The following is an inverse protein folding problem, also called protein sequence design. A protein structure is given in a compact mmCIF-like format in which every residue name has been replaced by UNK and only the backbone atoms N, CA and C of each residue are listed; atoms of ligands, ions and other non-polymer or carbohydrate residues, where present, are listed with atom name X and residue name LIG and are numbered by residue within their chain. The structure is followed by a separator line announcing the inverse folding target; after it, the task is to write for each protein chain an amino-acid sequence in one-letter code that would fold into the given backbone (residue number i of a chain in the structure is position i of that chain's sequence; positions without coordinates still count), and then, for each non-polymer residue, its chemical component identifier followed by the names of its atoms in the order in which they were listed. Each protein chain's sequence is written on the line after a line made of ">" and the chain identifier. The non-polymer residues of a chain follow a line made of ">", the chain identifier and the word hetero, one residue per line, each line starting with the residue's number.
data_IF_316071072719
#
_entry.id   IF_316071072719
#
_cell.length_a   1.000
_cell.length_b   1.000
_cell.length_c   1.000
_cell.angle_alpha   90.00
_cell.angle_beta   90.00
_cell.angle_gamma   90.00
#
_symmetry.space_group_name_H-M   'P 1'
#
loop_
_entity.id
_entity.type
_entity.pdbx_description
1 polymer ?
#
# COMPACT_ATOMS: atom_id res chain seq x y z
N UNK A 1 3.04 -22.25 -2.90
CA UNK A 1 3.67 -21.90 -1.64
C UNK A 1 4.41 -20.82 -2.37
N UNK A 2 3.62 -19.52 -1.76
CA UNK A 2 4.17 -18.51 -2.21
C UNK A 2 5.41 -18.23 -1.24
N UNK A 3 6.86 -18.43 -2.11
CA UNK A 3 8.14 -18.40 -1.53
C UNK A 3 7.92 -17.08 -0.37
N UNK A 4 7.90 -16.73 0.66
CA UNK A 4 7.89 -15.02 1.05
C UNK A 4 9.45 -14.58 0.89
N UNK A 5 9.51 -14.09 0.00
CA UNK A 5 10.83 -13.54 -0.63
C UNK A 5 11.63 -12.19 0.47
N UNK A 6 11.07 -11.63 1.26
CA UNK A 6 11.10 -10.96 2.44
C UNK A 6 11.53 -11.64 3.56
N UNK A 7 11.91 -12.78 3.53
CA UNK A 7 12.07 -13.43 5.19
C UNK A 7 13.81 -12.92 5.15
N UNK A 8 14.30 -11.95 6.06
CA UNK A 8 15.11 -11.43 6.28
C UNK A 8 15.75 -12.93 6.50
N UNK A 9 17.11 -13.33 5.54
CA UNK A 9 17.92 -13.58 5.77
C UNK A 9 19.15 -13.50 6.34
N UNK A 10 19.57 -13.11 7.55
CA UNK A 10 20.67 -12.39 8.44
C UNK A 10 20.74 -12.36 9.45
N UNK A 11 21.51 -12.60 10.02
CA UNK A 11 21.39 -12.50 11.90
C UNK A 11 21.46 -11.59 12.75
N UNK A 12 20.50 -10.74 11.94
CA UNK A 12 19.73 -9.58 12.80
C UNK A 12 18.36 -9.76 13.09
N UNK A 13 18.31 -9.22 14.22
CA UNK A 13 16.48 -9.54 14.88
C UNK A 13 15.67 -9.15 14.09
N UNK A 14 14.24 -10.40 14.20
CA UNK A 14 13.51 -10.51 12.95
C UNK A 14 12.62 -9.27 13.66
N UNK A 15 11.34 -9.31 12.31
CA UNK A 15 10.36 -8.30 12.43
C UNK A 15 9.54 -8.57 13.76
N UNK A 16 9.43 -9.20 14.43
CA UNK A 16 8.17 -9.33 15.66
C UNK A 16 9.16 -8.81 16.86
N UNK A 17 10.75 -9.52 17.29
CA UNK A 17 11.21 -8.97 17.87
C UNK A 17 11.63 -6.83 18.06
N UNK A 18 11.61 -6.41 16.97
CA UNK A 18 11.86 -5.11 16.69
C UNK A 18 10.46 -4.34 16.76
N UNK A 19 9.49 -4.74 16.77
CA UNK A 19 8.28 -4.47 17.02
C UNK A 19 8.08 -4.42 18.87
N UNK A 20 8.56 -5.61 19.24
CA UNK A 20 8.72 -5.55 21.01
C UNK A 20 9.45 -4.47 21.09
N UNK A 21 10.62 -4.50 20.64
CA UNK A 21 11.49 -3.42 21.47
C UNK A 21 11.10 -2.05 21.27
N UNK A 22 10.21 -1.71 20.07
CA UNK A 22 9.80 -0.82 19.79
C UNK A 22 8.51 -0.13 20.83
N UNK A 23 7.79 -1.20 20.85
CA UNK A 23 6.76 -1.13 22.17
C UNK A 23 7.42 -0.92 23.22
N UNK A 24 8.84 -1.73 23.90
CA UNK A 24 9.54 -1.08 25.24
C UNK A 24 10.03 0.39 24.85
N UNK A 25 10.10 1.06 23.73
CA UNK A 25 10.44 2.55 24.18
C UNK A 25 12.12 2.64 23.00
N UNK A 26 12.16 1.45 22.62
CA UNK A 26 13.59 1.96 22.32
C UNK A 26 13.48 2.35 20.35
N UNK A 27 14.06 3.73 20.20
CA UNK A 27 13.73 4.37 18.89
C UNK A 27 14.40 4.14 17.99
N UNK A 28 15.73 2.98 17.92
CA UNK A 28 16.09 2.34 17.04
C UNK A 28 16.11 1.09 16.28
N UNK A 29 14.94 0.53 17.34
CA UNK A 29 13.95 -0.43 16.67
C UNK A 29 13.32 -0.06 15.46
N UNK A 30 12.58 0.99 15.63
CA UNK A 30 11.88 1.44 14.66
C UNK A 30 12.17 1.88 13.43
N UNK A 31 13.17 2.49 13.19
CA UNK A 31 14.48 3.45 12.26
C UNK A 31 14.95 1.77 11.28
N UNK A 32 15.32 0.51 12.04
CA UNK A 32 15.70 -0.64 11.51
C UNK A 32 14.59 -1.53 11.30
N UNK A 33 13.51 -1.82 12.00
CA UNK A 33 12.23 -2.08 11.41
C UNK A 33 12.14 -1.90 9.77
N UNK A 34 11.79 -0.23 9.94
CA UNK A 34 11.50 0.26 8.65
C UNK A 34 12.43 0.30 7.24
N UNK A 35 14.25 0.13 7.61
CA UNK A 35 15.28 -0.22 6.87
C UNK A 35 15.37 -1.53 6.43
N UNK A 36 14.81 -2.26 7.46
CA UNK A 36 14.81 -3.77 6.88
C UNK A 36 13.78 -4.13 6.22
N UNK A 37 12.74 -3.40 5.97
CA UNK A 37 11.58 -4.26 5.23
C UNK A 37 11.54 -2.83 3.98
N UNK A 38 12.20 -2.27 3.98
CA UNK A 38 12.15 -1.18 2.92
C UNK A 38 11.96 -1.65 1.40
N UNK A 39 12.22 -2.68 0.88
CA UNK A 39 12.11 -3.31 -0.53
C UNK A 39 10.44 -3.98 -0.28
N UNK A 40 10.18 -4.78 1.00
CA UNK A 40 8.63 -4.59 0.82
C UNK A 40 7.40 -3.51 0.51
N UNK A 41 7.73 -2.81 1.43
CA UNK A 41 7.45 -1.50 1.36
C UNK A 41 7.12 -0.56 0.24
N UNK A 42 8.14 -0.66 -0.57
CA UNK A 42 8.93 -0.12 -1.67
C UNK A 42 7.96 -0.82 -2.86
N UNK A 43 7.68 -2.01 -2.89
CA UNK A 43 7.02 -2.98 -3.77
C UNK A 43 5.72 -3.03 -3.62
N UNK A 44 4.91 -2.69 -2.63
CA UNK A 44 3.49 -2.12 -1.84
C UNK A 44 2.83 -0.57 -2.73
N UNK A 45 4.12 0.20 -2.41
CA UNK A 45 4.00 1.48 -3.08
C UNK A 45 4.02 1.67 -4.67
N UNK A 46 4.78 0.68 -4.80
CA UNK A 46 4.98 0.75 -6.79
C UNK A 46 3.19 0.63 -7.54
N UNK A 47 2.33 0.25 -6.68
CA UNK A 47 1.12 0.33 -7.22
C UNK A 47 0.27 1.26 -7.21
N UNK A 48 1.26 2.40 -6.90
CA UNK A 48 0.20 3.58 -7.02
C UNK A 48 1.34 4.72 -7.54
N UNK A 49 2.41 4.74 -7.67
CA UNK A 49 3.61 5.32 -8.32
C UNK A 49 3.15 6.12 -9.63
N UNK A 50 1.74 5.47 -10.74
CA UNK A 50 1.05 6.43 -11.67
C UNK A 50 0.72 7.38 -11.60
N UNK A 51 0.42 7.70 -10.01
CA UNK A 51 -0.64 8.79 -9.80
C UNK A 51 0.46 9.94 -8.18
N UNK A 52 1.63 9.21 -7.67
CA UNK A 52 1.80 9.41 -6.42
C UNK A 52 3.55 9.42 -6.41
N UNK A 53 4.09 10.23 -5.97
CA UNK A 53 5.36 10.42 -6.07
C UNK A 53 6.24 9.30 -4.81
N UNK A 54 7.13 8.25 -5.72
CA UNK A 54 7.37 6.82 -4.81
C UNK A 54 7.77 7.39 -3.36
N UNK A 55 8.96 8.42 -3.11
CA UNK A 55 9.19 9.02 -1.56
C UNK A 55 8.02 8.88 -0.69
N UNK A 56 7.23 9.69 -1.23
CA UNK A 56 5.63 10.00 -0.62
C UNK A 56 5.14 8.58 -0.16
N UNK A 57 4.89 7.85 -0.86
CA UNK A 57 4.55 6.31 -0.87
C UNK A 57 5.08 5.55 0.17
N UNK A 58 6.15 6.08 -0.02
CA UNK A 58 7.44 4.86 1.11
C UNK A 58 6.99 5.69 2.51
N UNK A 59 6.79 6.85 2.30
CA UNK A 59 7.24 7.35 3.92
C UNK A 59 5.70 7.09 4.47
N UNK A 60 4.62 7.59 3.62
CA UNK A 60 3.24 7.12 4.37
C UNK A 60 3.12 5.36 4.48
N UNK A 61 3.82 4.66 4.01
CA UNK A 61 3.38 2.75 3.91
C UNK A 61 5.09 2.52 5.28
N UNK A 62 6.08 3.55 5.55
CA UNK A 62 6.76 3.49 6.80
C UNK A 62 5.65 3.85 8.03
N UNK A 63 5.24 5.24 7.80
CA UNK A 63 3.99 5.56 8.86
C UNK A 63 3.31 4.16 9.41
N UNK A 64 2.61 4.11 8.29
CA UNK A 64 1.60 2.76 8.77
C UNK A 64 2.13 1.75 9.28
N UNK A 65 3.13 1.03 8.87
CA UNK A 65 4.19 -0.08 9.61
C UNK A 65 4.51 0.13 10.88
N UNK A 66 4.97 1.31 11.42
CA UNK A 66 5.28 1.72 12.78
C UNK A 66 3.83 1.23 13.80
N UNK A 67 3.02 2.30 13.03
CA UNK A 67 1.74 1.96 13.78
C UNK A 67 1.14 0.67 13.68
N UNK A 68 1.22 -0.32 13.13
CA UNK A 68 0.66 -1.49 12.98
C UNK A 68 1.55 -2.34 14.08
N UNK A 69 3.01 -2.01 14.31
CA UNK A 69 3.78 -2.17 15.18
C UNK A 69 3.77 -2.38 16.91
N UNK A 70 3.29 -1.11 16.63
CA UNK A 70 2.99 -0.48 17.95
C UNK A 70 1.82 -1.48 18.38
N UNK A 71 0.43 -2.12 17.88
CA UNK A 71 -0.06 -2.41 18.25
C UNK A 71 -0.35 -4.28 18.04
N UNK A 72 1.04 -4.39 17.51
CA UNK A 72 1.34 -6.16 17.19
C UNK A 72 1.09 -6.81 18.58
N UNK A 73 0.70 -8.33 18.64
CA UNK A 73 0.56 -9.10 19.46
C UNK A 73 1.22 -10.50 18.53
N UNK A 74 2.62 -10.96 19.04
CA UNK A 74 2.82 -12.01 18.55
C UNK A 74 2.10 -13.01 19.30
N UNK A 75 0.93 -13.12 20.49
CA UNK A 75 0.30 -13.90 21.15
C UNK A 75 -0.87 -14.60 19.89
N UNK A 76 -1.31 -13.60 19.21
CA UNK A 76 -2.17 -14.15 18.07
C UNK A 76 -0.91 -15.14 17.14
N UNK A 77 -0.03 -15.04 16.78
CA UNK A 77 0.68 -16.26 15.71
C UNK A 77 0.66 -16.17 14.59
N UNK A 78 0.33 -14.67 14.18
CA UNK A 78 0.63 -13.96 13.33
C UNK A 78 1.23 -13.61 12.80
N UNK A 79 2.56 -13.28 11.31
CA UNK A 79 3.47 -12.43 11.26
C UNK A 79 3.13 -10.88 11.29
N UNK A 80 3.99 -10.28 11.33
CA UNK A 80 3.95 -8.53 11.50
C UNK A 80 3.59 -8.15 10.52
N UNK A 81 4.52 -8.80 9.16
CA UNK A 81 4.32 -7.68 8.03
C UNK A 81 2.72 -8.31 7.57
N UNK A 82 2.49 -9.59 7.50
CA UNK A 82 1.10 -10.51 7.40
C UNK A 82 -0.18 -9.52 8.47
N UNK A 83 0.39 -9.27 9.34
CA UNK A 83 -0.72 -8.03 10.03
C UNK A 83 -1.27 -6.43 9.81
N UNK A 84 0.13 -6.03 9.56
CA UNK A 84 0.59 -4.68 9.09
C UNK A 84 -0.11 -4.42 7.71
N UNK A 85 0.09 -5.35 6.22
CA UNK A 85 -0.20 -4.95 5.54
C UNK A 85 -1.69 -4.69 4.79
N UNK A 86 -2.60 -5.05 5.97
CA UNK A 86 -4.23 -4.28 5.18
C UNK A 86 -4.23 -2.49 6.12
N UNK A 87 -2.81 -2.64 6.71
CA UNK A 87 -3.12 -1.16 7.25
C UNK A 87 -2.15 0.01 6.53
N UNK A 88 -1.22 -0.78 5.88
CA UNK A 88 -0.53 0.09 5.06
C UNK A 88 -0.90 -0.29 3.41
N UNK A 89 -1.90 -1.34 3.04
CA UNK A 89 -2.36 -0.72 1.85
C UNK A 89 -3.44 0.03 2.00
N UNK A 90 -4.45 -0.12 3.24
CA UNK A 90 -5.16 1.16 3.49
C UNK A 90 -4.90 2.69 3.60
N UNK A 91 -3.30 2.85 3.85
CA UNK A 91 -2.59 4.05 4.23
C UNK A 91 -2.36 4.81 2.60
N UNK A 92 -1.82 3.88 2.02
CA UNK A 92 -1.70 4.11 0.86
C UNK A 92 -2.81 4.68 -0.28
N UNK A 93 -3.85 3.63 -0.23
CA UNK A 93 -4.75 3.76 -0.93
C UNK A 93 -5.56 5.46 -0.56
N UNK A 94 -5.62 5.72 0.80
CA UNK A 94 -6.09 6.60 1.72
C UNK A 94 -5.38 8.25 0.61
N UNK A 95 -3.82 7.87 1.14
CA UNK A 95 -2.95 8.79 0.94
C UNK A 95 -3.22 9.16 -1.11
N UNK A 96 -3.68 8.18 -1.97
CA UNK A 96 -3.36 8.34 -3.50
C UNK A 96 -5.17 9.18 -3.16
N UNK A 97 -5.96 8.82 -2.86
CA UNK A 97 -7.70 9.21 -2.99
C UNK A 97 -7.69 10.85 -2.75
N UNK A 98 -6.34 11.31 -1.75
CA UNK A 98 -6.38 12.88 -1.30
C UNK A 98 -5.08 13.47 -2.35
N UNK A 99 -4.08 12.82 -2.80
CA UNK A 99 -3.17 13.80 -3.83
C UNK A 99 -3.30 13.21 -4.95
N UNK A 100 -3.27 12.30 -5.83
CA UNK A 100 -3.72 11.68 -7.19
C UNK A 100 -4.26 12.39 -8.15
N UNK A 101 -5.04 12.80 -7.47
CA UNK A 101 -6.07 13.94 -8.48
C UNK A 101 -5.95 15.30 -7.79
N UNK A 102 -6.64 16.27 -9.06
CA UNK A 102 -6.38 17.91 -8.56
C UNK A 102 -7.58 18.11 -7.04
N UNK A 103 -8.65 17.30 -7.18
CA UNK A 103 -9.39 17.70 -6.19
C UNK A 103 -9.63 15.99 -5.06
N UNK A 104 -9.62 16.51 -3.83
CA UNK A 104 -9.40 15.33 -2.98
C UNK A 104 -11.19 14.24 -3.23
N UNK A 105 -10.74 13.03 -3.29
CA UNK A 105 -11.91 12.09 -3.56
C UNK A 105 -12.19 11.60 -2.44
N UNK A 106 -13.33 10.83 -1.85
CA UNK A 106 -13.35 10.00 -0.81
C UNK A 106 -12.54 8.92 -1.26
N UNK A 107 -11.91 8.19 -0.28
CA UNK A 107 -11.35 6.89 -0.21
C UNK A 107 -11.95 5.76 -1.27
N UNK A 108 -12.98 5.97 -0.79
CA UNK A 108 -14.40 4.32 -1.39
C UNK A 108 -14.42 4.69 -2.75
N UNK A 109 -13.86 5.96 -3.48
CA UNK A 109 -13.85 5.92 -4.82
C UNK A 109 -12.48 6.46 -5.37
N UNK A 110 -11.76 6.07 -4.79
CA UNK A 110 -10.09 6.67 -4.90
C UNK A 110 -9.66 5.13 -5.98
N UNK A 111 -10.12 4.06 -5.91
CA UNK A 111 -9.43 3.20 -6.78
C UNK A 111 -10.60 2.73 -7.99
N UNK A 112 -11.80 3.24 -7.81
CA UNK A 112 -12.48 3.60 -9.27
C UNK A 112 -11.91 4.10 -10.11
N UNK A 113 -11.56 5.67 -9.35
CA UNK A 113 -10.78 6.64 -10.20
C UNK A 113 -9.45 6.66 -10.69
N UNK A 114 -8.79 5.93 -10.12
CA UNK A 114 -7.47 5.04 -10.58
C UNK A 114 -7.45 4.57 -11.65
N UNK A 115 -8.95 3.23 -11.57
CA UNK A 115 -9.09 2.29 -12.60
C UNK A 115 -9.58 2.93 -14.21
N UNK A 116 -9.88 4.08 -13.89
CA UNK A 116 -10.73 4.68 -14.91
C UNK A 116 -9.00 5.74 -15.39
N UNK A 117 -8.63 6.39 -14.68
CA UNK A 117 -7.62 6.70 -15.65
C UNK A 117 -6.40 5.74 -15.70
N UNK A 118 -5.86 4.59 -15.55
CA UNK A 118 -5.64 3.57 -15.74
C UNK A 118 -5.80 3.09 -17.68
N UNK A 119 -7.09 2.63 -17.62
CA UNK A 119 -7.76 2.88 -19.13
C UNK A 119 -7.67 4.18 -19.88
N UNK A 120 -7.63 5.11 -19.51
CA UNK A 120 -7.78 6.70 -20.49
C UNK A 120 -6.15 6.50 -20.71
N UNK A 121 -5.01 5.98 -20.24
CA UNK A 121 -3.87 5.91 -20.48
C UNK A 121 -3.26 5.27 -20.99
N UNK A 122 -4.38 3.63 -21.19
CA UNK A 122 -3.91 2.71 -21.81
C UNK A 122 -4.66 2.71 -23.15
N UNK A 123 -5.57 3.80 -23.56
CA UNK A 123 -6.28 3.84 -24.65
C UNK A 123 -6.32 4.84 -25.88
N UNK A 124 -4.86 5.13 -26.10
CA UNK A 124 -4.47 6.06 -26.75
C UNK A 124 -4.94 5.88 -28.59
N UNK A 125 -5.45 4.54 -29.00
CA UNK A 125 -6.57 4.64 -30.05
C UNK A 125 -7.34 4.04 -30.34
N UNK A 126 -7.66 3.78 -28.84
CA UNK A 126 -9.72 2.92 -28.78
C UNK A 126 -10.67 4.49 -29.01
N UNK A 127 -12.01 4.24 -29.52
CA UNK A 127 -12.68 5.18 -29.64
C UNK A 127 -13.47 5.14 -28.05
N UNK A 128 -13.84 6.46 -27.61
CA UNK A 128 -14.62 6.78 -26.78
C UNK A 128 -15.49 6.20 -25.57
N UNK A 129 -16.42 5.38 -27.04
CA UNK A 129 -17.59 4.34 -26.86
C UNK A 129 -17.00 3.15 -26.27
N UNK A 130 -15.89 2.57 -26.59
CA UNK A 130 -15.48 1.33 -26.60
C UNK A 130 -14.68 1.43 -25.18
N UNK A 131 -14.04 2.37 -24.90
CA UNK A 131 -13.38 2.48 -23.60
C UNK A 131 -14.49 2.69 -22.46
N UNK A 132 -15.23 3.29 -22.75
CA UNK A 132 -16.71 3.97 -21.65
C UNK A 132 -17.41 2.02 -21.24
N UNK A 133 -17.55 1.42 -22.43
CA UNK A 133 -17.83 -0.10 -22.08
C UNK A 133 -17.08 -1.15 -21.30
N UNK A 134 -15.21 -0.98 -21.82
CA UNK A 134 -14.50 -1.09 -20.82
C UNK A 134 -14.51 -1.00 -19.36
N UNK A 135 -14.01 0.15 -19.30
CA UNK A 135 -14.26 0.63 -17.71
C UNK A 135 -15.75 0.81 -17.32
N UNK A 136 -16.84 0.55 -17.46
CA UNK A 136 -18.23 -0.12 -17.26
C UNK A 136 -18.28 -1.00 -16.98
N UNK A 137 -17.45 -2.42 -17.39
CA UNK A 137 -17.33 -3.40 -17.30
C UNK A 137 -16.84 -4.19 -16.07
N UNK A 138 -15.48 -3.08 -16.18
CA UNK A 138 -14.79 -3.50 -14.85
C UNK A 138 -15.27 -2.60 -13.76
N UNK A 139 -15.34 -1.98 -13.62
CA UNK A 139 -16.00 -1.24 -12.15
C UNK A 139 -17.66 -1.69 -11.96
N UNK A 140 -17.91 -2.66 -12.89
CA UNK A 140 -19.85 -3.21 -12.89
C UNK A 140 -20.32 -2.16 -12.29
N UNK A 141 -20.94 -0.84 -13.07
CA UNK A 141 -21.12 -0.21 -13.10
C UNK A 141 -22.38 0.24 -14.28
N UNK A 142 -23.42 0.37 -14.35
CA UNK A 142 -23.95 0.88 -15.82
C UNK A 142 -23.97 1.62 -16.23
N UNK A 143 -23.95 1.63 -17.57
CA UNK A 143 -23.74 3.06 -18.58
C UNK A 143 -25.21 4.12 -18.01
N UNK A 144 -25.75 3.82 -17.59
CA UNK A 144 -27.39 4.71 -17.56
C UNK A 144 -28.51 4.08 -16.11
N UNK A 145 -28.46 5.26 -15.13
CA UNK A 145 -29.34 5.20 -14.00
C UNK A 145 -30.19 4.43 -14.48
#
# INVERSE_FOLDING_TARGET
>A
MTKNMYTVVGDGPCNEELALRMQAGDKNAAGQLVSQNEGYLTDLARAYTPWCEMEDLKQEAALALLDAAERFDPAYGTKLLTYATPAIEAALSDYAARYAFPLPVPTSRGSQLRTVAYFCAEAQDTSEAELTKAVCEKLKVSLYP
#
